data_IF_974755348382
#
_entry.id   IF_974755348382
#
_cell.length_a   1.000
_cell.length_b   1.000
_cell.length_c   1.000
_cell.angle_alpha   90.00
_cell.angle_beta   90.00
_cell.angle_gamma   90.00
#
_symmetry.space_group_name_H-M   'P 1'
#
loop_
_entity.id
_entity.type
_entity.pdbx_description
1 polymer ?
#
# COMPACT_ATOMS: atom_id res chain seq x y z
N UNK A 1 -30.30 25.12 6.55
CA UNK A 1 -30.17 23.71 6.87
C UNK A 1 -29.30 23.11 5.61
N UNK A 2 -27.86 23.15 5.68
CA UNK A 2 -26.99 22.41 3.95
C UNK A 2 -26.21 21.22 4.89
N UNK A 3 -26.58 20.07 4.70
CA UNK A 3 -26.71 19.21 5.26
C UNK A 3 -25.95 18.24 4.24
N UNK A 4 -24.19 19.49 3.42
CA UNK A 4 -22.91 18.76 2.76
C UNK A 4 -22.06 19.36 3.72
N UNK A 5 -21.52 18.36 4.28
CA UNK A 5 -20.41 18.15 5.06
C UNK A 5 -20.34 17.83 6.19
N UNK A 6 -20.13 16.57 6.53
CA UNK A 6 -19.54 15.41 7.18
C UNK A 6 -19.10 14.14 7.28
N UNK A 7 -18.75 13.39 5.99
CA UNK A 7 -18.09 12.00 6.29
C UNK A 7 -16.98 12.25 5.94
N UNK A 8 -16.27 12.48 6.82
CA UNK A 8 -14.55 12.85 7.14
C UNK A 8 -13.82 11.27 5.97
N UNK A 9 -12.70 11.89 5.90
CA UNK A 9 -12.10 11.17 4.73
C UNK A 9 -12.64 8.54 4.72
N UNK A 10 -13.75 8.74 3.53
CA UNK A 10 -13.48 7.58 3.72
C UNK A 10 -12.67 6.56 4.08
N UNK A 11 -10.92 6.37 3.29
CA UNK A 11 -10.39 5.73 3.38
C UNK A 11 -10.09 5.50 4.90
N UNK A 12 -9.47 6.45 5.99
CA UNK A 12 -9.45 5.47 6.90
C UNK A 12 -10.51 4.91 8.23
N UNK A 13 -11.71 5.27 7.35
CA UNK A 13 -12.97 4.44 7.58
C UNK A 13 -12.76 3.03 7.51
N UNK A 14 -12.52 2.67 5.93
CA UNK A 14 -12.32 0.96 5.20
C UNK A 14 -10.68 0.78 5.81
N UNK A 15 -10.00 1.57 5.76
CA UNK A 15 -8.79 0.93 6.49
C UNK A 15 -8.57 0.36 8.39
N UNK A 16 -9.70 1.20 9.24
CA UNK A 16 -10.07 0.48 10.39
C UNK A 16 -11.24 -0.78 10.23
N UNK A 17 -12.40 -0.37 8.97
CA UNK A 17 -12.79 -1.86 9.27
C UNK A 17 -12.05 -3.16 8.89
N UNK A 18 -11.41 -2.94 7.73
CA UNK A 18 -10.13 -4.12 7.57
C UNK A 18 -9.46 -4.69 8.53
N UNK A 19 -8.81 -3.67 9.41
CA UNK A 19 -7.71 -3.68 10.13
C UNK A 19 -8.74 -4.57 11.57
N UNK A 20 -9.56 -3.96 12.13
CA UNK A 20 -10.53 -4.48 13.22
C UNK A 20 -10.73 -6.40 12.68
N UNK A 21 -11.19 -6.66 11.70
CA UNK A 21 -11.83 -7.68 11.02
C UNK A 21 -10.46 -8.77 10.67
N UNK A 22 -9.42 -8.17 9.91
CA UNK A 22 -8.35 -9.15 9.69
C UNK A 22 -7.44 -9.21 11.09
N UNK A 23 -7.40 -8.32 11.42
CA UNK A 23 -5.93 -8.17 12.27
C UNK A 23 -6.24 -8.55 13.74
N UNK A 24 -7.26 -7.35 14.28
CA UNK A 24 -7.83 -7.54 16.02
C UNK A 24 -8.61 -8.17 16.00
N UNK A 25 -10.03 -8.79 15.43
CA UNK A 25 -10.83 -9.84 15.19
C UNK A 25 -10.11 -11.04 14.86
N UNK A 26 -9.33 -11.16 13.75
CA UNK A 26 -8.74 -12.64 12.77
C UNK A 26 -9.98 -13.11 12.74
N UNK A 27 -10.75 -12.38 12.18
CA UNK A 27 -12.56 -13.38 11.66
C UNK A 27 -12.33 -13.03 9.84
N UNK A 28 -11.25 -14.14 9.49
CA UNK A 28 -11.32 -14.22 8.02
C UNK A 28 -12.40 -14.51 7.32
N UNK A 29 -13.38 -15.17 7.72
CA UNK A 29 -14.75 -14.97 6.92
C UNK A 29 -15.35 -13.86 6.92
N UNK A 30 -15.34 -12.91 7.66
CA UNK A 30 -15.84 -11.44 7.51
C UNK A 30 -14.89 -10.55 7.08
N UNK A 31 -13.54 -10.58 7.33
CA UNK A 31 -12.56 -9.30 6.84
C UNK A 31 -11.97 -9.72 5.48
N UNK A 32 -12.32 -11.24 5.02
CA UNK A 32 -11.44 -11.08 3.53
C UNK A 32 -12.10 -10.64 2.68
N UNK A 33 -13.46 -10.41 2.65
CA UNK A 33 -14.49 -10.18 1.35
C UNK A 33 -14.26 -8.54 1.34
N UNK A 34 -14.05 -7.77 2.72
CA UNK A 34 -13.82 -6.46 2.95
C UNK A 34 -12.45 -6.22 2.06
N UNK A 35 -11.55 -6.91 2.80
CA UNK A 35 -10.25 -6.53 1.92
C UNK A 35 -10.38 -6.57 0.37
N UNK A 36 -11.21 -7.76 -0.34
CA UNK A 36 -10.98 -7.84 -1.64
C UNK A 36 -11.66 -6.64 -2.34
N UNK A 37 -12.47 -6.22 -1.43
CA UNK A 37 -13.63 -4.68 -1.64
C UNK A 37 -12.32 -3.34 -1.87
N UNK A 38 -11.77 -3.51 -0.70
CA UNK A 38 -10.97 -2.57 -0.39
C UNK A 38 -10.05 -2.10 -1.26
N UNK A 39 -9.11 -4.02 -1.80
CA UNK A 39 -8.05 -3.67 -2.99
C UNK A 39 -8.78 -3.12 -4.09
N UNK A 40 -9.74 -4.01 -4.88
CA UNK A 40 -10.62 -3.30 -6.01
C UNK A 40 -10.84 -1.65 -5.67
N UNK A 41 -11.61 -0.75 -4.66
CA UNK A 41 -11.90 0.33 -4.81
C UNK A 41 -10.56 1.12 -4.97
N UNK A 42 -9.20 0.32 -3.92
CA UNK A 42 -8.61 0.85 -4.61
C UNK A 42 -7.46 1.29 -5.62
N UNK A 43 -7.76 0.41 -6.50
CA UNK A 43 -7.28 0.19 -8.15
C UNK A 43 -8.70 1.12 -9.08
N UNK A 44 -9.55 1.18 -8.83
CA UNK A 44 -10.62 1.50 -9.95
C UNK A 44 -10.29 2.70 -9.28
N UNK A 45 -10.07 3.87 -8.23
CA UNK A 45 -9.64 5.24 -7.59
C UNK A 45 -8.36 5.51 -8.12
N UNK A 46 -7.69 4.60 -8.68
CA UNK A 46 -6.35 5.01 -9.64
C UNK A 46 -5.49 6.00 -7.96
N UNK A 47 -5.83 5.54 -6.52
CA UNK A 47 -5.38 6.14 -6.24
C UNK A 47 -4.15 5.69 -5.05
N UNK A 48 -3.12 6.17 -4.95
CA UNK A 48 -1.59 5.77 -4.36
C UNK A 48 -2.47 5.30 -3.15
N UNK A 49 -2.80 6.08 -2.10
CA UNK A 49 -3.20 6.45 -0.68
C UNK A 49 -3.98 5.09 -0.44
N UNK A 50 -4.86 4.86 -1.38
CA UNK A 50 -5.67 3.95 -1.44
C UNK A 50 -5.19 2.37 -1.64
N UNK A 51 -4.25 2.70 -2.67
CA UNK A 51 -3.37 1.42 -2.66
C UNK A 51 -2.20 0.62 -1.75
N UNK A 52 -1.94 1.92 -1.34
CA UNK A 52 -0.82 1.99 -0.25
C UNK A 52 -0.95 1.05 1.14
N UNK A 53 -2.30 1.48 1.82
CA UNK A 53 -3.04 1.41 3.13
C UNK A 53 -3.25 -0.11 2.22
N UNK A 54 -4.42 -0.18 1.35
CA UNK A 54 -4.86 -1.77 1.23
C UNK A 54 -3.49 -2.87 1.18
N UNK A 55 -2.57 -2.31 0.47
CA UNK A 55 -0.92 -3.23 0.44
C UNK A 55 -0.29 -3.64 1.96
N UNK A 56 -0.36 -2.05 2.41
CA UNK A 56 -0.07 -2.19 4.23
C UNK A 56 -1.21 -3.28 5.18
N UNK A 57 -2.62 -3.60 4.81
CA UNK A 57 -3.14 -4.67 5.09
C UNK A 57 -2.33 -6.02 4.93
N UNK A 58 -1.80 -5.93 3.71
CA UNK A 58 -1.65 -7.52 3.03
C UNK A 58 -0.16 -7.94 3.63
N UNK A 59 0.90 -6.78 3.91
CA UNK A 59 2.15 -7.12 3.97
C UNK A 59 2.84 -6.70 5.16
N UNK A 60 2.29 -5.39 5.62
CA UNK A 60 2.76 -4.42 6.98
C UNK A 60 3.40 -5.95 8.02
N UNK A 61 4.24 -5.43 8.04
CA UNK A 61 5.46 -6.03 9.28
C UNK A 61 4.60 -6.11 10.72
N UNK A 62 4.76 -7.41 11.38
CA UNK A 62 3.82 -6.88 12.50
C UNK A 62 2.75 -7.51 12.82
N UNK A 63 2.06 -7.99 11.69
CA UNK A 63 0.61 -8.16 11.83
C UNK A 63 0.96 -10.10 11.73
N UNK A 64 0.09 -10.83 12.15
CA UNK A 64 -0.18 -12.24 11.81
C UNK A 64 -1.14 -12.63 10.57
N UNK A 65 -0.19 -13.30 9.20
CA UNK A 65 -0.86 -13.32 8.16
C UNK A 65 -1.29 -15.12 8.38
N UNK A 66 -0.76 -15.71 9.51
CA UNK A 66 -0.86 -17.40 9.44
C UNK A 66 -2.33 -17.96 8.90
N UNK A 67 -3.37 -17.06 9.53
CA UNK A 67 -4.82 -17.18 8.91
C UNK A 67 -5.64 -17.30 7.71
N UNK A 68 -4.32 -15.97 6.62
CA UNK A 68 -4.67 -15.53 5.59
C UNK A 68 -4.73 -16.65 4.71
N UNK A 69 -5.64 -16.92 3.71
CA UNK A 69 -5.46 -17.66 2.07
C UNK A 69 -4.08 -17.12 1.37
N UNK A 70 -2.84 -17.76 1.81
CA UNK A 70 -1.54 -17.31 1.21
C UNK A 70 -1.74 -17.14 -0.18
N UNK A 71 -2.09 -17.66 -1.27
CA UNK A 71 -2.29 -17.45 -2.43
C UNK A 71 -3.30 -16.34 -2.69
N UNK A 72 -4.34 -16.19 -2.69
CA UNK A 72 -5.05 -14.86 -2.40
C UNK A 72 -4.65 -13.63 -1.80
N UNK A 73 -3.92 -13.49 -0.77
CA UNK A 73 -2.78 -12.54 -0.42
C UNK A 73 -1.97 -11.82 -0.99
N UNK A 74 -0.98 -12.92 -1.85
CA UNK A 74 -0.09 -12.57 -2.04
C UNK A 74 -0.67 -12.17 -4.58
N UNK A 75 -1.92 -12.71 -4.64
CA UNK A 75 -2.66 -12.34 -6.11
C UNK A 75 -3.18 -10.90 -5.62
N UNK A 76 -3.32 -10.17 -4.73
CA UNK A 76 -4.06 -9.32 -4.25
C UNK A 76 -3.13 -8.13 -4.10
N UNK A 77 -1.20 -8.87 -3.62
CA UNK A 77 -0.52 -8.08 -3.58
C UNK A 77 0.49 -7.58 -4.96
N UNK A 78 0.69 -8.84 -5.72
CA UNK A 78 0.59 -8.53 -6.83
C UNK A 78 0.30 -7.68 -7.94
N UNK A 79 -1.33 -7.43 -7.52
CA UNK A 79 -2.19 -6.18 -8.84
C UNK A 79 -2.24 -5.14 -8.03
N UNK A 80 -1.88 -4.92 -6.66
CA UNK A 80 -1.60 -3.45 -5.95
C UNK A 80 -0.11 -3.35 -6.49
N UNK A 81 0.81 -4.36 -6.37
CA UNK A 81 2.16 -3.63 -6.88
C UNK A 81 2.28 -3.14 -8.24
N UNK A 82 1.72 -3.39 -9.40
CA UNK A 82 1.98 -3.47 -10.81
C UNK A 82 1.46 -2.27 -10.53
N UNK A 83 -0.14 -1.86 -9.93
CA UNK A 83 -0.53 -0.38 -10.17
C UNK A 83 0.07 0.27 -9.87
N UNK A 84 0.54 0.37 -8.97
CA UNK A 84 1.55 1.34 -7.77
C UNK A 84 2.88 1.71 -8.90
N UNK A 85 3.64 0.51 -9.16
CA UNK A 85 4.61 1.10 -9.89
C UNK A 85 4.30 1.65 -11.28
N UNK A 86 2.74 1.26 -11.90
CA UNK A 86 2.68 1.87 -13.14
C UNK A 86 1.98 3.42 -12.79
N UNK A 87 1.95 4.04 -11.36
CA UNK A 87 1.58 5.87 -11.34
C UNK A 87 2.54 6.71 -12.05
N UNK A 88 1.57 7.30 -12.45
CA UNK A 88 2.42 8.68 -13.11
C UNK A 88 3.46 9.52 -12.04
N UNK A 89 4.65 9.77 -12.70
CA UNK A 89 5.54 10.22 -11.66
C UNK A 89 5.55 11.62 -11.12
N UNK A 90 3.90 11.78 -11.02
CA UNK A 90 3.87 13.50 -10.17
C UNK A 90 3.63 13.82 -9.01
N UNK A 91 5.21 14.95 -8.87
CA UNK A 91 5.07 15.36 -7.79
C UNK A 91 5.66 14.42 -6.59
N UNK A 92 6.57 13.07 -6.59
CA UNK A 92 7.42 12.57 -5.78
C UNK A 92 6.19 11.77 -4.95
N UNK A 93 5.01 11.35 -4.96
CA UNK A 93 4.22 10.96 -4.02
C UNK A 93 4.84 9.40 -3.97
N UNK A 94 5.25 8.24 -4.92
CA UNK A 94 4.85 7.53 -5.02
C UNK A 94 5.99 6.05 -4.40
N UNK A 95 7.23 7.34 -4.16
CA UNK A 95 8.13 6.77 -3.40
C UNK A 95 7.39 6.49 -1.90
N UNK A 96 6.56 7.19 -1.21
CA UNK A 96 6.10 6.75 0.20
C UNK A 96 5.16 5.57 -0.35
N UNK A 97 5.07 4.83 -1.00
CA UNK A 97 4.41 3.39 -1.41
C UNK A 97 5.56 2.31 -1.72
N UNK A 98 6.73 2.78 -2.51
CA UNK A 98 7.68 1.45 -2.62
C UNK A 98 8.42 1.07 -1.49
N UNK A 99 7.91 1.16 0.22
CA UNK A 99 8.64 0.39 1.28
C UNK A 99 7.75 -0.60 1.18
N UNK A 100 6.38 -0.69 0.98
CA UNK A 100 5.69 -1.56 1.38
C UNK A 100 5.10 -2.24 0.08
N UNK A 101 5.98 -2.26 -1.16
CA UNK A 101 5.74 -2.76 -2.69
C UNK A 101 6.93 -3.48 -2.48
N UNK A 102 8.20 -3.28 -1.55
CA UNK A 102 9.10 -3.89 -1.42
C UNK A 102 9.19 -4.91 -0.43
N UNK A 103 7.98 -4.67 0.51
CA UNK A 103 7.99 -5.97 1.43
C UNK A 103 7.16 -6.79 0.78
N UNK A 104 6.00 -6.42 -0.19
CA UNK A 104 5.72 -7.64 -1.57
C UNK A 104 6.32 -8.90 -1.69
N UNK A 105 7.32 -7.71 -2.13
CA UNK A 105 8.46 -8.71 -3.58
C UNK A 105 9.34 -9.32 -2.56
N UNK A 106 9.96 -9.11 -1.42
CA UNK A 106 10.57 -9.71 -0.25
C UNK A 106 9.65 -10.96 0.36
N UNK A 107 8.79 -10.84 0.85
CA UNK A 107 7.58 -12.05 1.10
C UNK A 107 7.44 -13.00 -0.43
N UNK A 108 7.42 -12.66 -1.67
CA UNK A 108 6.94 -13.34 -2.32
C UNK A 108 8.51 -14.24 -3.33
N UNK A 109 9.86 -13.80 -2.53
CA UNK A 109 10.96 -14.70 -3.05
C UNK A 109 11.61 -13.55 -3.86
N UNK A 110 11.14 -12.48 -4.47
CA UNK A 110 11.85 -11.55 -5.32
C UNK A 110 12.95 -10.44 -4.78
N UNK A 111 13.80 -10.76 -3.93
CA UNK A 111 14.30 -10.00 -3.18
C UNK A 111 15.46 -8.97 -4.04
N UNK A 112 15.80 -9.09 -5.49
CA UNK A 112 16.10 -7.78 -6.29
C UNK A 112 15.46 -6.90 -6.50
N UNK A 113 14.35 -7.40 -6.33
CA UNK A 113 13.23 -6.04 -6.77
C UNK A 113 12.77 -5.63 -5.09
N UNK A 114 12.84 -6.09 -4.23
CA UNK A 114 12.16 -5.33 -3.00
C UNK A 114 13.79 -4.15 -2.92
N UNK A 115 14.73 -5.06 -3.13
CA UNK A 115 15.85 -4.03 -2.87
C UNK A 115 16.04 -2.57 -3.54
N UNK A 116 15.76 -2.95 -4.69
CA UNK A 116 16.14 -2.03 -5.97
C UNK A 116 15.13 -0.96 -5.80
N UNK A 117 13.71 -0.87 -5.01
CA UNK A 117 12.80 -0.18 -4.56
C UNK A 117 13.00 0.63 -3.64
N UNK A 118 13.70 -0.08 -2.70
CA UNK A 118 13.97 0.90 -1.56
C UNK A 118 15.26 1.77 -2.03
N UNK A 119 15.95 1.81 -2.39
CA UNK A 119 17.34 2.33 -2.78
C UNK A 119 17.18 3.55 -3.70
N UNK A 120 15.96 3.15 -4.85
CA UNK A 120 15.26 4.31 -5.66
C UNK A 120 14.45 5.10 -4.71
N UNK A 121 14.26 4.61 -3.58
CA UNK A 121 13.24 5.63 -2.33
C UNK A 121 14.16 6.39 -1.70
N UNK A 122 15.20 5.78 -1.33
CA UNK A 122 16.67 6.67 -0.86
C UNK A 122 16.79 7.86 -1.72
N UNK A 123 17.40 7.20 -2.67
CA UNK A 123 18.21 8.39 -3.82
C UNK A 123 17.24 9.29 -4.15
N UNK A 124 15.81 9.18 -4.24
CA UNK A 124 14.80 9.83 -4.40
C UNK A 124 14.76 11.31 -3.40
N UNK A 125 14.78 10.94 -1.76
CA UNK A 125 14.63 11.51 -0.58
C UNK A 125 15.88 12.01 -0.29
N UNK A 126 16.98 11.61 -0.98
CA UNK A 126 18.17 12.39 -0.84
C UNK A 126 18.17 13.77 -1.93
N UNK A 127 17.42 14.02 -2.31
CA UNK A 127 17.14 15.24 -3.55
C UNK A 127 18.34 15.43 -3.74
N UNK A 128 18.16 16.56 -5.32
CA UNK A 128 19.22 16.93 -5.89
C UNK A 128 20.54 17.24 -5.37
N UNK A 129 21.78 16.64 -5.40
CA UNK A 129 22.59 17.52 -5.08
C UNK A 129 22.93 19.02 -5.14
N UNK A 130 23.30 19.44 -3.88
CA UNK A 130 23.77 20.91 -4.00
C UNK A 130 24.12 21.50 -5.01
N UNK A 131 23.94 22.24 -5.39
CA UNK A 131 24.74 22.96 -6.75
C UNK A 131 26.02 23.61 -5.81
N UNK A 132 27.08 22.91 -6.22
CA UNK A 132 28.58 24.39 -5.83
C UNK A 132 28.26 25.29 -6.63
N UNK A 133 27.86 26.71 -5.61
CA UNK A 133 28.15 28.00 -6.17
C UNK A 133 29.89 28.21 -6.14
N UNK A 134 30.01 28.06 -7.02
CA UNK A 134 31.96 28.34 -7.56
C UNK A 134 31.16 29.63 -8.15
N UNK A 135 31.09 30.79 -6.62
CA UNK A 135 31.63 32.37 -7.31
C UNK A 135 32.99 32.73 -6.71
#
# INVERSE_FOLDING_TARGET
>A
EEGIALIPDKLNFRVSHVNLLLHRMRDMQAGLPVMRQFVRDAIDRKSEGWMYWALYQLFAPGFDYSGFPSAERFAMGEELSKHIVALPQDGGSKFLSYPVVAQYYHESGNKDRAIELLEQTLKALEGPEPVSDDL
#
